data_IF_669818421401
#
_entry.id   IF_669818421401
#
_cell.length_a   1.000
_cell.length_b   1.000
_cell.length_c   1.000
_cell.angle_alpha   90.00
_cell.angle_beta   90.00
_cell.angle_gamma   90.00
#
_symmetry.space_group_name_H-M   'P 1'
#
loop_
_entity.id
_entity.type
_entity.pdbx_description
1 polymer ?
#
# COMPACT_ATOMS: atom_id res chain seq x y z
N UNK A 1 -19.32 3.15 11.11
CA UNK A 1 -20.22 3.34 10.31
C UNK A 1 -21.26 4.28 10.10
N UNK A 2 -21.51 5.09 8.68
CA UNK A 2 -22.02 6.55 8.96
C UNK A 2 -23.50 6.66 9.77
N UNK A 3 -23.40 7.68 10.19
CA UNK A 3 -24.24 8.43 11.55
C UNK A 3 -24.30 7.60 12.67
N UNK A 4 -23.00 7.05 13.08
CA UNK A 4 -22.80 6.67 14.29
C UNK A 4 -22.58 7.79 15.22
N UNK A 5 -21.77 8.99 14.48
CA UNK A 5 -21.35 10.04 15.13
C UNK A 5 -22.29 10.88 15.32
N UNK A 6 -23.62 10.92 14.77
CA UNK A 6 -24.45 11.90 14.82
C UNK A 6 -25.25 11.10 15.74
N UNK A 7 -25.85 10.27 15.96
CA UNK A 7 -26.09 9.42 17.08
C UNK A 7 -25.27 9.40 18.44
N UNK A 8 -24.30 9.89 19.00
CA UNK A 8 -23.41 10.59 20.18
C UNK A 8 -23.69 11.94 20.45
N UNK A 9 -24.13 12.47 19.30
CA UNK A 9 -24.44 14.49 19.36
C UNK A 9 -22.91 14.69 19.17
N UNK A 10 -22.04 14.03 18.41
CA UNK A 10 -20.64 14.53 18.29
C UNK A 10 -20.45 14.38 16.12
N UNK A 11 -21.69 14.48 15.87
CA UNK A 11 -21.27 14.58 14.34
C UNK A 11 -21.04 15.96 13.80
N UNK A 12 -20.77 16.09 12.95
CA UNK A 12 -19.88 17.26 11.75
C UNK A 12 -20.90 18.47 12.37
N UNK A 13 -22.01 18.43 12.03
CA UNK A 13 -23.15 19.66 12.24
C UNK A 13 -22.99 20.05 13.64
N UNK A 14 -23.49 19.34 14.57
CA UNK A 14 -22.77 19.67 16.22
C UNK A 14 -21.51 20.36 16.22
N UNK A 15 -20.57 19.73 15.99
CA UNK A 15 -19.16 20.25 16.44
C UNK A 15 -18.66 21.21 14.99
N UNK A 16 -19.49 21.79 14.48
CA UNK A 16 -19.32 22.93 13.52
C UNK A 16 -19.47 24.03 14.01
N UNK A 17 -20.96 23.72 14.55
CA UNK A 17 -21.40 24.78 15.51
C UNK A 17 -20.37 25.80 16.38
N UNK A 18 -19.93 24.46 17.35
CA UNK A 18 -18.59 24.67 18.46
C UNK A 18 -18.01 25.52 17.74
N UNK A 19 -16.94 24.69 16.36
CA UNK A 19 -15.77 25.06 15.73
C UNK A 19 -16.04 25.20 14.36
N UNK A 20 -16.22 26.68 14.20
CA UNK A 20 -16.37 25.97 12.39
C UNK A 20 -15.26 26.39 11.37
N UNK A 21 -14.06 25.98 12.04
CA UNK A 21 -12.85 25.89 11.35
C UNK A 21 -12.09 24.52 11.67
N UNK A 22 -13.31 23.72 12.15
CA UNK A 22 -13.00 22.21 12.50
C UNK A 22 -13.13 21.07 10.94
N UNK A 23 -11.80 20.50 11.01
CA UNK A 23 -11.86 19.58 9.69
C UNK A 23 -12.18 18.38 10.42
N UNK A 24 -13.73 18.09 9.85
CA UNK A 24 -14.60 16.57 10.07
C UNK A 24 -13.79 15.76 9.00
N UNK A 25 -12.88 14.47 9.60
CA UNK A 25 -13.07 13.29 8.04
C UNK A 25 -13.49 12.20 8.67
N UNK A 26 -14.75 11.65 7.79
CA UNK A 26 -15.41 10.53 7.88
C UNK A 26 -14.78 9.50 6.86
N UNK A 27 -14.17 8.38 7.67
CA UNK A 27 -13.68 7.09 7.16
C UNK A 27 -14.44 6.32 7.29
N UNK A 28 -15.01 5.41 5.88
CA UNK A 28 -15.94 4.74 5.95
C UNK A 28 -15.63 3.39 4.07
N UNK A 29 -15.76 2.61 4.80
CA UNK A 29 -15.40 0.70 3.22
C UNK A 29 -16.13 1.48 1.61
N UNK A 30 -17.45 2.37 2.18
CA UNK A 30 -18.42 2.44 1.18
C UNK A 30 -18.97 4.13 0.66
N UNK A 31 -18.12 5.13 1.95
CA UNK A 31 -19.01 6.15 1.91
C UNK A 31 -20.06 6.34 2.85
N UNK A 32 -20.21 7.69 3.00
CA UNK A 32 -21.39 8.45 4.08
C UNK A 32 -22.62 8.14 3.25
N UNK A 33 -22.82 8.02 1.81
CA UNK A 33 -24.19 7.72 1.20
C UNK A 33 -24.05 6.65 0.32
N UNK A 34 -24.99 6.70 -0.67
CA UNK A 34 -25.43 5.33 -1.45
C UNK A 34 -25.71 4.22 -1.10
N UNK A 35 -25.81 3.36 -1.62
CA UNK A 35 -26.66 2.04 -1.40
C UNK A 35 -26.25 1.05 -1.07
N UNK A 36 -24.76 1.04 -0.57
CA UNK A 36 -23.93 0.90 0.33
C UNK A 36 -23.18 1.14 1.59
N UNK A 37 -23.72 2.28 1.53
CA UNK A 37 -23.17 2.88 3.15
C UNK A 37 -23.40 2.05 4.38
N UNK A 38 -24.64 1.68 4.38
CA UNK A 38 -24.42 0.99 5.76
C UNK A 38 -24.54 -0.23 5.47
N UNK A 39 -23.46 -0.94 4.70
CA UNK A 39 -23.21 -2.35 4.53
C UNK A 39 -22.13 -3.03 5.34
N UNK A 40 -21.41 -3.70 6.08
CA UNK A 40 -20.75 -4.35 6.40
C UNK A 40 -19.25 -4.33 4.90
N UNK A 41 -17.86 -4.62 5.34
CA UNK A 41 -16.73 -4.62 4.65
C UNK A 41 -15.88 -5.10 5.34
N UNK A 42 -14.80 -5.38 4.76
CA UNK A 42 -12.95 -5.23 5.15
C UNK A 42 -12.50 -4.62 3.84
N UNK A 43 -11.34 -4.73 3.93
CA UNK A 43 -10.17 -4.75 3.25
C UNK A 43 -10.33 -5.68 1.44
N UNK A 44 -10.51 -6.73 1.58
CA UNK A 44 -11.08 -7.26 0.21
C UNK A 44 -12.23 -7.22 -0.47
N UNK A 45 -12.97 -7.02 0.37
CA UNK A 45 -14.48 -6.59 -0.04
C UNK A 45 -14.32 -5.12 -0.92
N UNK A 46 -13.75 -4.25 -0.67
CA UNK A 46 -13.54 -2.98 -1.02
C UNK A 46 -12.64 -2.57 -2.35
N UNK A 47 -11.23 -3.52 -2.00
CA UNK A 47 -10.80 -3.61 -3.53
C UNK A 47 -11.61 -4.81 -4.55
N UNK A 48 -12.47 -5.57 -3.73
CA UNK A 48 -13.17 -6.56 -4.52
C UNK A 48 -14.53 -5.49 -5.66
N UNK A 49 -15.39 -5.06 -4.85
CA UNK A 49 -16.02 -3.74 -5.67
C UNK A 49 -15.76 -2.62 -6.65
N UNK A 50 -13.97 -2.23 -6.13
CA UNK A 50 -13.62 -1.48 -6.98
C UNK A 50 -12.78 -2.25 -8.42
N UNK A 51 -13.02 -3.69 -8.51
CA UNK A 51 -12.44 -4.56 -9.37
C UNK A 51 -11.04 -4.70 -9.59
N UNK A 52 -10.31 -4.16 -8.64
CA UNK A 52 -8.97 -4.50 -8.45
C UNK A 52 -8.19 -5.56 -8.03
N UNK A 53 -9.08 -6.42 -7.28
CA UNK A 53 -8.92 -8.00 -6.86
C UNK A 53 -8.90 -8.66 -7.93
N UNK A 54 -9.98 -8.35 -8.77
CA UNK A 54 -9.68 -9.05 -10.27
C UNK A 54 -8.50 -9.19 -11.04
N UNK A 55 -7.59 -8.11 -10.93
CA UNK A 55 -6.74 -7.98 -11.53
C UNK A 55 -5.36 -8.97 -10.68
N UNK A 56 -5.67 -9.04 -9.46
CA UNK A 56 -4.39 -9.74 -8.26
C UNK A 56 -4.49 -11.19 -8.96
N UNK A 57 -2.96 -11.94 -9.11
CA UNK A 57 -3.12 -13.38 -9.18
C UNK A 57 -2.09 -13.27 -10.80
N UNK A 58 -1.91 -15.04 -10.56
CA UNK A 58 -1.35 -15.71 -11.56
C UNK A 58 -2.66 -15.60 -12.79
N UNK A 59 -1.84 -15.58 -14.33
CA UNK A 59 -2.82 -15.97 -15.21
C UNK A 59 -3.36 -17.50 -15.47
N UNK A 60 -5.02 -17.31 -15.75
CA UNK A 60 -5.79 -18.53 -15.55
C UNK A 60 -6.11 -18.60 -14.18
N UNK A 61 -5.56 -18.57 -13.48
CA UNK A 61 -5.92 -18.31 -12.02
C UNK A 61 -6.86 -18.02 -11.35
N UNK A 62 -7.14 -17.87 -9.99
CA UNK A 62 -8.05 -17.35 -9.54
C UNK A 62 -7.66 -16.10 -8.50
N UNK A 63 -8.48 -14.80 -8.28
CA UNK A 63 -7.85 -13.96 -7.35
C UNK A 63 -7.17 -14.02 -6.56
N UNK A 64 -5.84 -13.94 -6.31
CA UNK A 64 -5.45 -14.00 -4.95
C UNK A 64 -5.30 -12.62 -3.79
N UNK A 65 -5.05 -13.27 -2.88
CA UNK A 65 -5.63 -12.25 -1.57
C UNK A 65 -4.61 -11.67 -1.41
N UNK A 66 -3.97 -10.39 -1.66
CA UNK A 66 -2.87 -9.74 -1.13
C UNK A 66 -2.75 -9.59 0.45
N UNK A 67 -1.53 -10.25 0.81
CA UNK A 67 -0.77 -9.63 1.99
C UNK A 67 -0.71 -8.35 2.65
N UNK A 68 -1.11 -7.20 1.97
CA UNK A 68 -1.33 -6.00 1.53
C UNK A 68 -2.81 -5.19 1.40
N UNK A 69 -3.19 -4.81 2.77
CA UNK A 69 -4.12 -4.08 2.74
C UNK A 69 -4.41 -3.11 2.18
N UNK A 70 -4.20 -3.13 0.13
CA UNK A 70 -4.56 -2.12 -0.47
C UNK A 70 -5.92 -0.93 0.24
N UNK A 71 -7.27 -1.39 -0.10
CA UNK A 71 -8.36 -0.63 1.10
C UNK A 71 -8.17 -0.04 1.76
N UNK A 72 -7.48 -0.46 2.77
CA UNK A 72 -7.01 -0.18 4.16
C UNK A 72 -5.85 1.06 3.98
N UNK A 73 -4.67 1.01 3.71
CA UNK A 73 -3.81 1.63 3.69
C UNK A 73 -4.21 2.72 2.49
N UNK A 74 -4.72 2.94 1.46
CA UNK A 74 -4.30 3.58 0.43
C UNK A 74 -5.46 4.56 0.55
N UNK A 75 -6.67 3.74 0.47
CA UNK A 75 -7.98 4.37 1.08
C UNK A 75 -8.69 4.90 2.14
N UNK A 76 -8.04 4.03 3.09
CA UNK A 76 -8.27 4.36 4.83
C UNK A 76 -7.20 5.29 5.76
N UNK A 77 -5.89 5.26 4.98
CA UNK A 77 -4.59 6.14 5.63
C UNK A 77 -3.93 6.96 4.42
N UNK A 78 -3.79 6.82 3.72
CA UNK A 78 -3.15 7.65 2.97
C UNK A 78 -4.45 9.17 1.87
N UNK A 79 -5.46 8.36 1.42
CA UNK A 79 -6.11 9.29 0.70
C UNK A 79 -6.71 9.83 1.59
N UNK A 80 -7.51 9.59 3.07
CA UNK A 80 -8.08 10.66 4.07
C UNK A 80 -6.88 11.74 4.34
N UNK A 81 -5.72 10.65 4.70
CA UNK A 81 -4.65 11.76 5.21
C UNK A 81 -4.15 12.97 3.92
N UNK A 82 -4.51 13.00 2.96
CA UNK A 82 -4.10 14.22 1.52
C UNK A 82 -5.71 14.79 1.56
N UNK A 83 -6.73 14.19 2.07
CA UNK A 83 -7.71 15.30 2.12
C UNK A 83 -7.84 16.44 3.47
N UNK A 84 -7.83 15.71 4.45
CA UNK A 84 -7.38 16.18 5.74
C UNK A 84 -6.25 17.28 5.66
N UNK A 85 -5.14 17.34 5.12
CA UNK A 85 -3.90 18.26 4.88
C UNK A 85 -4.69 19.29 4.02
N UNK A 86 -5.17 19.02 2.98
CA UNK A 86 -5.54 20.06 1.95
C UNK A 86 -6.90 20.95 2.66
N UNK A 87 -7.65 20.12 3.21
CA UNK A 87 -8.91 21.23 4.38
C UNK A 87 -8.49 21.53 5.23
N UNK A 88 -7.16 21.37 5.45
CA UNK A 88 -6.45 21.95 7.11
C UNK A 88 -6.23 23.73 6.65
N UNK A 89 -5.16 23.07 5.11
CA UNK A 89 -5.14 24.17 4.54
C UNK A 89 -5.52 25.47 4.06
N UNK A 90 -7.11 25.04 3.40
CA UNK A 90 -8.28 25.76 3.32
C UNK A 90 -8.63 26.05 4.66
N UNK A 91 -9.05 25.47 5.43
CA UNK A 91 -9.29 26.19 7.08
C UNK A 91 -8.14 27.19 7.39
N UNK A 92 -6.86 27.06 7.48
CA UNK A 92 -6.45 27.93 7.81
C UNK A 92 -6.58 29.08 7.22
N UNK A 93 -6.33 29.20 5.61
CA UNK A 93 -6.67 30.54 4.70
C UNK A 93 -8.11 31.17 5.19
N UNK A 94 -9.07 30.38 4.96
CA UNK A 94 -10.44 30.24 4.82
C UNK A 94 -11.25 30.66 6.02
N UNK A 95 -10.97 30.72 7.25
CA UNK A 95 -11.62 30.23 8.36
C UNK A 95 -12.31 29.66 8.84
N UNK A 96 -13.13 28.47 7.70
CA UNK A 96 -13.98 27.71 7.09
C UNK A 96 -13.33 26.29 7.24
N UNK A 97 -13.92 25.74 8.07
CA UNK A 97 -13.64 23.96 8.27
C UNK A 97 -14.25 23.37 7.05
N UNK A 98 -14.01 22.12 6.75
CA UNK A 98 -14.84 21.27 6.34
C UNK A 98 -14.93 19.62 6.39
N UNK A 99 -16.23 18.89 6.28
CA UNK A 99 -16.03 17.72 6.27
C UNK A 99 -15.72 17.12 5.31
N UNK A 100 -14.74 15.89 5.39
CA UNK A 100 -14.34 15.14 4.40
C UNK A 100 -14.82 13.82 4.32
N UNK A 101 -15.36 13.14 3.49
CA UNK A 101 -16.10 11.86 3.13
C UNK A 101 -14.79 11.13 2.42
N UNK A 102 -14.20 10.04 2.64
CA UNK A 102 -13.84 9.33 2.23
C UNK A 102 -14.32 7.78 2.09
N UNK A 103 -14.07 7.12 0.98
CA UNK A 103 -14.69 6.10 1.12
C UNK A 103 -13.45 5.27 0.94
N UNK A 104 -13.33 3.52 0.92
CA UNK A 104 -12.24 3.14 1.19
C UNK A 104 -12.45 2.49 -0.31
N UNK A 105 -13.11 2.38 -1.04
CA UNK A 105 -13.77 1.50 -2.62
C UNK A 105 -13.89 2.67 -3.63
N UNK A 106 -13.87 3.66 -2.91
CA UNK A 106 -13.94 5.01 -4.32
C UNK A 106 -12.29 5.38 -4.46
N UNK A 107 -11.63 5.56 -2.97
CA UNK A 107 -10.20 5.55 -3.35
C UNK A 107 -9.27 4.11 -4.07
N UNK A 108 -9.75 2.99 -3.92
CA UNK A 108 -8.98 2.32 -4.51
C UNK A 108 -9.47 2.22 -6.10
N UNK A 109 -10.96 2.46 -6.31
CA UNK A 109 -11.45 2.76 -7.44
C UNK A 109 -10.90 3.53 -8.17
N UNK A 110 -10.48 4.85 -8.21
CA UNK A 110 -9.85 6.07 -8.51
C UNK A 110 -8.40 6.08 -9.08
N UNK A 111 -7.38 4.92 -8.10
CA UNK A 111 -6.22 4.26 -8.32
C UNK A 111 -6.27 2.95 -9.39
N UNK A 112 -7.37 2.64 -9.80
CA UNK A 112 -7.40 1.54 -11.14
C UNK A 112 -7.35 2.21 -12.74
N UNK A 113 -6.48 2.86 -12.17
CA UNK A 113 -5.99 3.81 -14.08
C UNK A 113 -5.56 2.65 -14.89
N UNK A 114 -4.55 1.78 -14.61
CA UNK A 114 -4.30 0.50 -15.70
C UNK A 114 -4.90 -0.36 -16.30
N UNK A 115 -5.83 -0.97 -15.24
CA UNK A 115 -7.19 -1.66 -15.73
C UNK A 115 -7.82 -1.22 -16.54
N UNK A 116 -8.52 0.24 -16.21
CA UNK A 116 -9.66 1.11 -17.08
C UNK A 116 -8.64 1.47 -17.95
N UNK A 117 -7.34 2.00 -18.19
CA UNK A 117 -6.90 2.68 -19.49
C UNK A 117 -6.79 1.16 -20.62
N UNK A 118 -6.45 -0.20 -19.90
CA UNK A 118 -6.86 -1.53 -20.50
C UNK A 118 -8.00 -2.31 -21.10
N UNK A 119 -8.45 -1.49 -20.83
CA UNK A 119 -10.65 -1.75 -20.67
C UNK A 119 -10.73 -0.85 -21.92
N UNK A 120 -10.73 0.31 -21.83
CA UNK A 120 -10.73 1.33 -22.96
C UNK A 120 -10.09 1.24 -24.48
N UNK A 121 -8.81 0.91 -24.49
CA UNK A 121 -8.05 0.47 -25.33
C UNK A 121 -7.99 -1.25 -26.30
N UNK A 122 -8.49 -1.86 -25.65
CA UNK A 122 -9.33 -3.22 -26.06
C UNK A 122 -10.31 -4.02 -26.33
N UNK A 123 -11.90 -2.68 -25.70
CA UNK A 123 -12.98 -2.87 -25.05
C UNK A 123 -13.09 -4.46 -24.73
N UNK A 124 -12.19 -4.35 -23.62
CA UNK A 124 -12.57 -5.93 -23.31
C UNK A 124 -11.56 -5.84 -21.75
N UNK A 125 -12.38 -6.58 -20.91
CA UNK A 125 -11.37 -7.09 -19.67
C UNK A 125 -9.70 -6.96 -19.68
N UNK A 126 -8.99 -6.49 -18.97
CA UNK A 126 -7.35 -6.82 -19.19
C UNK A 126 -7.31 -8.12 -18.57
N UNK A 127 -6.32 -8.61 -18.82
CA UNK A 127 -6.23 -10.73 -18.16
C UNK A 127 -5.72 -10.47 -17.25
N UNK A 128 -6.33 -11.01 -15.80
CA UNK A 128 -5.39 -11.05 -14.73
C UNK A 128 -4.07 -12.11 -14.81
N UNK A 129 -2.65 -10.62 -14.52
CA UNK A 129 -1.48 -11.54 -14.51
C UNK A 129 -0.98 -12.24 -15.82
N UNK A 130 -1.45 -11.17 -17.02
CA UNK A 130 -1.29 -11.37 -18.75
C UNK A 130 -1.08 -9.98 -19.30
N UNK A 131 -1.15 -8.75 -18.57
CA UNK A 131 -0.78 -7.90 -19.39
C UNK A 131 0.46 -7.01 -18.62
N UNK A 132 0.76 -5.77 -19.55
CA UNK A 132 1.37 -5.50 -19.52
C UNK A 132 2.48 -5.51 -17.98
N UNK A 133 1.72 -5.24 -17.34
CA UNK A 133 2.55 -4.92 -16.00
C UNK A 133 1.77 -5.68 -14.63
N UNK A 134 1.68 -6.66 -15.40
CA UNK A 134 0.84 -8.17 -14.63
C UNK A 134 2.03 -9.29 -14.90
N UNK A 135 2.57 -8.97 -15.67
CA UNK A 135 3.57 -10.26 -15.96
C UNK A 135 3.13 -11.35 -17.43
N UNK A 136 2.98 -10.36 -18.20
CA UNK A 136 1.90 -10.81 -19.28
C UNK A 136 2.82 -10.39 -20.74
N UNK A 137 4.27 -10.17 -19.86
CA UNK A 137 5.30 -9.64 -21.22
C UNK A 137 6.80 -10.28 -20.22
N UNK A 138 7.31 -10.69 -21.22
CA UNK A 138 9.17 -11.30 -20.32
C UNK A 138 9.72 -10.41 -19.63
N UNK A 139 9.92 -9.25 -20.12
CA UNK A 139 10.31 -8.23 -19.16
C UNK A 139 10.07 -7.77 -17.75
N UNK A 140 8.58 -7.76 -17.54
CA UNK A 140 7.95 -7.31 -16.43
C UNK A 140 7.34 -8.89 -16.23
N UNK A 141 8.13 -9.07 -14.96
CA UNK A 141 7.78 -10.49 -14.29
C UNK A 141 8.16 -11.02 -12.80
N UNK A 142 7.91 -12.07 -12.47
CA UNK A 142 8.29 -13.10 -11.03
C UNK A 142 9.11 -13.84 -11.74
N UNK A 143 10.40 -14.79 -11.58
CA UNK A 143 10.80 -15.81 -12.00
C UNK A 143 11.61 -16.61 -11.11
N UNK A 144 11.56 -17.56 -10.54
CA UNK A 144 11.62 -18.62 -9.97
C UNK A 144 12.78 -19.24 -9.94
N UNK A 145 14.01 -19.55 -9.06
CA UNK A 145 15.16 -19.85 -8.84
C UNK A 145 15.30 -21.01 -8.54
N UNK A 146 16.64 -21.34 -8.74
CA UNK A 146 16.70 -23.15 -8.16
C UNK A 146 16.39 -23.39 -6.91
N UNK A 147 16.65 -22.68 -6.10
CA UNK A 147 16.24 -23.13 -4.18
C UNK A 147 14.60 -22.49 -3.87
N UNK A 148 13.79 -22.51 -4.67
CA UNK A 148 12.05 -21.82 -4.82
C UNK A 148 11.93 -20.33 -4.57
N UNK A 149 12.71 -19.92 -4.61
CA UNK A 149 12.74 -18.27 -4.27
C UNK A 149 12.55 -17.83 -5.80
N UNK A 150 12.78 -16.47 -5.51
CA UNK A 150 12.21 -15.66 -6.84
C UNK A 150 13.42 -14.16 -7.13
N UNK A 151 13.11 -13.92 -8.33
CA UNK A 151 13.49 -12.74 -8.82
C UNK A 151 12.87 -12.03 -9.69
N UNK A 152 12.40 -10.77 -9.36
CA UNK A 152 11.52 -10.05 -9.91
C UNK A 152 12.55 -9.01 -11.49
N UNK A 153 11.83 -8.78 -12.47
CA UNK A 153 12.33 -8.17 -13.72
C UNK A 153 11.57 -7.20 -13.99
N UNK A 154 11.88 -6.32 -13.95
CA UNK A 154 10.85 -4.86 -14.34
C UNK A 154 12.09 -3.88 -15.55
N UNK A 155 12.26 -4.87 -16.69
CA UNK A 155 13.52 -4.37 -17.58
C UNK A 155 12.57 -4.11 -19.11
N UNK A 156 11.85 -2.56 -18.54
CA UNK A 156 10.56 -2.27 -19.36
C UNK A 156 11.54 -1.45 -20.43
N UNK A 157 12.49 -0.54 -20.11
CA UNK A 157 13.05 0.22 -21.26
C UNK A 157 13.88 -1.04 -22.50
N UNK A 158 14.44 -0.73 -23.51
CA UNK A 158 15.23 -1.38 -24.27
C UNK A 158 16.45 -1.57 -23.83
N UNK A 159 17.15 -0.49 -23.61
CA UNK A 159 18.47 -0.32 -22.98
C UNK A 159 18.71 -1.94 -21.83
N UNK A 160 17.54 -1.89 -20.83
CA UNK A 160 17.39 -2.68 -19.97
C UNK A 160 17.25 -4.00 -20.28
N UNK A 161 16.27 -3.84 -21.27
CA UNK A 161 15.77 -5.78 -21.70
C UNK A 161 17.00 -5.90 -22.73
N UNK A 162 17.53 -5.51 -23.12
CA UNK A 162 19.49 -5.98 -24.38
C UNK A 162 20.27 -6.36 -23.36
N UNK A 163 20.69 -5.79 -22.05
CA UNK A 163 21.26 -5.80 -21.36
C UNK A 163 21.36 -6.87 -19.94
N UNK A 164 20.44 -6.95 -19.75
CA UNK A 164 19.79 -8.40 -19.00
C UNK A 164 20.10 -9.30 -20.18
N UNK A 165 19.55 -9.86 -20.90
CA UNK A 165 19.82 -10.80 -22.36
C UNK A 165 20.97 -11.08 -22.27
N UNK A 166 21.88 -10.09 -22.84
CA UNK A 166 23.29 -10.09 -22.96
C UNK A 166 23.99 -10.96 -21.50
N UNK A 167 23.77 -10.40 -20.43
CA UNK A 167 24.09 -10.83 -18.77
C UNK A 167 23.88 -12.28 -18.81
N UNK A 168 22.47 -12.52 -18.90
CA UNK A 168 22.47 -14.62 -18.86
C UNK A 168 22.72 -14.81 -20.47
N UNK A 169 23.76 -14.51 -21.28
CA UNK A 169 24.02 -15.14 -22.34
C UNK A 169 22.53 -15.41 -23.53
N UNK A 170 21.69 -14.90 -23.29
CA UNK A 170 20.24 -15.14 -24.15
C UNK A 170 20.16 -13.86 -24.81
N UNK A 171 21.26 -13.51 -26.13
CA UNK A 171 21.23 -12.33 -26.87
C UNK A 171 19.97 -12.79 -28.11
N UNK A 172 19.43 -14.05 -27.98
CA UNK A 172 18.43 -14.50 -29.31
C UNK A 172 16.79 -13.84 -28.32
N UNK A 173 16.87 -13.38 -26.96
CA UNK A 173 15.31 -12.96 -26.22
C UNK A 173 15.45 -11.43 -26.57
N UNK A 174 16.25 -11.07 -27.19
CA UNK A 174 16.03 -9.40 -27.25
C UNK A 174 15.04 -8.92 -28.21
N UNK A 175 14.49 -9.83 -29.31
CA UNK A 175 13.45 -9.06 -30.39
C UNK A 175 11.82 -8.97 -29.45
N UNK A 176 12.35 -10.38 -28.24
CA UNK A 176 10.76 -10.64 -27.59
C UNK A 176 10.18 -10.15 -26.11
N UNK A 177 11.38 -8.47 -26.22
CA UNK A 177 10.72 -8.04 -24.74
C UNK A 177 9.65 -7.77 -24.50
N UNK A 178 8.59 -6.98 -25.57
CA UNK A 178 7.00 -6.72 -24.99
C UNK A 178 6.27 -7.70 -26.00
N UNK A 179 6.65 -8.98 -26.35
CA UNK A 179 5.64 -10.43 -26.89
C UNK A 179 4.67 -10.73 -25.85
N UNK A 180 3.70 -10.46 -26.43
CA UNK A 180 2.23 -11.17 -25.94
C UNK A 180 2.16 -12.66 -26.45
N UNK A 181 1.01 -13.41 -25.60
CA UNK A 181 0.74 -14.28 -26.40
C UNK A 181 2.05 -15.64 -26.40
N UNK A 182 1.55 -16.41 -27.57
CA UNK A 182 2.73 -17.95 -27.80
C UNK A 182 4.32 -17.04 -27.80
N UNK A 183 4.87 -16.50 -28.58
CA UNK A 183 5.65 -15.75 -28.52
C UNK A 183 6.51 -15.24 -26.91
N UNK A 184 5.16 -14.61 -26.26
CA UNK A 184 6.01 -14.09 -25.16
C UNK A 184 6.05 -15.28 -24.16
N UNK A 185 4.89 -15.97 -24.56
CA UNK A 185 4.94 -17.53 -23.84
C UNK A 185 6.05 -18.01 -23.47
N UNK A 186 6.88 -18.20 -24.85
CA UNK A 186 8.23 -19.28 -25.10
C UNK A 186 9.05 -18.23 -24.71
N UNK A 187 9.30 -16.86 -24.71
CA UNK A 187 10.27 -15.75 -24.31
C UNK A 187 10.30 -16.45 -22.74
N UNK A 188 9.06 -16.10 -22.16
CA UNK A 188 8.98 -16.23 -20.81
C UNK A 188 9.81 -17.51 -20.00
N UNK A 189 8.95 -18.80 -20.70
CA UNK A 189 9.51 -19.96 -20.43
C UNK A 189 11.04 -20.40 -20.82
N UNK A 190 11.77 -19.87 -21.78
CA UNK A 190 13.50 -19.58 -21.94
C UNK A 190 14.15 -18.79 -21.01
N UNK A 191 13.21 -17.83 -20.19
CA UNK A 191 14.14 -16.82 -19.24
C UNK A 191 14.01 -17.85 -17.61
N UNK A 192 12.58 -17.92 -17.57
CA UNK A 192 12.57 -19.17 -16.51
C UNK A 192 13.25 -20.26 -16.67
N UNK A 193 13.52 -21.33 -17.51
CA UNK A 193 14.60 -22.27 -17.34
C UNK A 193 16.18 -21.29 -17.43
N UNK A 194 16.28 -20.23 -17.41
CA UNK A 194 17.58 -19.71 -16.97
C UNK A 194 17.57 -19.21 -15.30
N UNK A 195 16.03 -18.89 -15.47
CA UNK A 195 16.54 -18.47 -13.59
C UNK A 195 16.34 -19.88 -12.80
N UNK A 196 16.03 -20.83 -12.81
CA UNK A 196 15.45 -22.23 -12.24
C UNK A 196 17.03 -22.82 -12.81
N UNK A 197 17.84 -22.41 -13.16
CA UNK A 197 19.40 -22.80 -13.45
C UNK A 197 20.20 -22.70 -12.33
N UNK A 198 20.05 -21.71 -11.46
CA UNK A 198 20.64 -21.07 -10.09
C UNK A 198 19.94 -20.40 -9.17
N UNK A 199 20.76 -20.39 -7.68
CA UNK A 199 19.80 -20.43 -6.37
C UNK A 199 19.91 -18.40 -6.60
N UNK A 200 19.02 -17.95 -5.56
CA UNK A 200 18.86 -16.65 -5.86
C UNK A 200 19.99 -15.82 -5.45
N UNK A 201 20.72 -16.98 -4.95
CA UNK A 201 22.37 -15.75 -4.48
C UNK A 201 23.22 -15.12 -5.37
N UNK A 202 23.10 -16.18 -6.41
CA UNK A 202 23.98 -16.57 -7.43
C UNK A 202 23.24 -15.51 -8.35
N UNK A 203 22.18 -15.10 -8.43
CA UNK A 203 21.18 -14.03 -9.33
C UNK A 203 21.30 -12.64 -8.86
N UNK A 204 21.54 -12.31 -7.41
CA UNK A 204 21.63 -11.37 -6.60
C UNK A 204 23.27 -10.93 -6.78
N UNK A 205 24.48 -11.67 -6.65
CA UNK A 205 25.65 -11.86 -6.85
C UNK A 205 25.60 -11.30 -8.74
N UNK A 206 24.98 -11.52 -9.01
CA UNK A 206 24.91 -11.68 -10.94
C UNK A 206 24.84 -10.25 -11.26
N UNK A 207 23.36 -9.58 -10.96
CA UNK A 207 23.11 -8.25 -11.20
C UNK A 207 23.66 -6.80 -10.04
N UNK A 208 24.04 -7.81 -8.82
CA UNK A 208 24.58 -6.54 -8.12
C UNK A 208 25.75 -4.92 -9.02
N UNK A 209 26.36 -5.34 -10.11
CA UNK A 209 27.17 -4.47 -11.08
C UNK A 209 26.08 -4.14 -12.21
N UNK A 210 24.96 -4.72 -12.39
CA UNK A 210 24.43 -4.82 -13.50
C UNK A 210 23.39 -3.91 -12.95
N UNK A 211 23.19 -2.92 -13.56
CA UNK A 211 21.73 -2.10 -13.82
C UNK A 211 20.85 -2.08 -14.85
N UNK A 212 19.95 -3.25 -14.77
CA UNK A 212 19.03 -3.79 -15.83
C UNK A 212 17.88 -4.02 -15.24
N UNK A 213 17.46 -3.59 -13.70
CA UNK A 213 15.98 -3.86 -13.78
C UNK A 213 15.68 -4.92 -13.16
N UNK A 214 16.65 -5.97 -12.82
CA UNK A 214 16.72 -7.19 -11.51
C UNK A 214 16.99 -6.87 -10.25
N UNK A 215 16.26 -7.81 -9.54
CA UNK A 215 15.96 -7.76 -7.55
C UNK A 215 15.69 -9.43 -7.53
N UNK A 216 15.93 -9.26 -6.23
CA UNK A 216 15.60 -10.45 -5.31
C UNK A 216 14.08 -9.90 -5.11
N UNK A 217 13.29 -11.20 -5.37
CA UNK A 217 12.19 -10.81 -3.84
C UNK A 217 12.39 -11.02 -2.59
N UNK A 218 12.55 -10.74 -1.93
CA UNK A 218 12.92 -10.45 -0.52
C UNK A 218 11.76 -10.64 0.35
N UNK A 219 11.84 -11.85 1.15
CA UNK A 219 11.01 -11.87 2.73
C UNK A 219 11.32 -10.73 3.54
N UNK A 220 9.91 -10.25 4.32
CA UNK A 220 9.75 -9.31 5.20
C UNK A 220 11.43 -9.29 5.96
N UNK A 221 11.45 -10.34 6.70
CA UNK A 221 12.59 -10.55 7.24
C UNK A 221 13.90 -10.00 6.66
N UNK A 222 14.29 -10.34 5.49
CA UNK A 222 15.51 -9.89 4.48
C UNK A 222 15.32 -8.20 4.50
N UNK A 223 13.89 -7.96 4.03
CA UNK A 223 14.03 -6.56 3.86
C UNK A 223 14.21 -5.80 5.06
N UNK A 224 14.10 -6.32 6.62
CA UNK A 224 14.43 -5.42 7.62
C UNK A 224 16.09 -5.01 7.54
N UNK A 225 17.11 -6.15 6.73
CA UNK A 225 18.46 -5.78 6.52
C UNK A 225 18.79 -5.12 5.60
N UNK A 226 18.07 -5.16 4.62
CA UNK A 226 18.30 -4.35 3.58
C UNK A 226 19.35 -3.74 3.59
N UNK A 227 20.14 -3.41 2.73
CA UNK A 227 20.88 -2.05 3.26
C UNK A 227 20.72 -0.93 2.76
N UNK A 228 20.04 -1.08 1.66
CA UNK A 228 19.16 0.53 1.09
C UNK A 228 18.38 1.04 2.14
N UNK A 229 17.26 -0.29 2.87
CA UNK A 229 16.15 0.29 3.78
C UNK A 229 17.17 0.91 4.80
N UNK A 230 18.29 0.43 5.33
CA UNK A 230 18.83 0.26 6.46
C UNK A 230 19.95 1.69 6.56
N UNK A 231 20.50 2.24 5.19
CA UNK A 231 21.07 3.22 4.92
C UNK A 231 20.21 4.36 5.03
N UNK A 232 19.15 3.90 4.56
CA UNK A 232 17.82 5.33 4.33
C UNK A 232 16.87 5.16 5.94
N UNK A 233 17.49 4.42 6.84
CA UNK A 233 17.07 4.97 8.05
C UNK A 233 15.62 4.27 8.31
N UNK A 234 14.73 3.05 7.32
CA UNK A 234 13.80 3.16 7.51
C UNK A 234 13.04 1.99 8.43
N UNK A 235 14.68 1.63 9.09
CA UNK A 235 14.25 0.29 9.84
C UNK A 235 14.92 0.89 11.31
N UNK A 236 14.18 1.51 12.21
CA UNK A 236 14.40 2.14 13.62
C UNK A 236 14.29 0.67 14.94
N UNK A 237 14.56 0.91 16.03
CA UNK A 237 14.38 0.07 17.34
C UNK A 237 13.96 1.12 17.95
N UNK A 238 12.60 0.30 18.60
CA UNK A 238 12.40 0.57 20.32
C UNK A 238 12.11 -0.61 20.99
N UNK A 239 12.96 -0.27 22.05
CA UNK A 239 12.85 -1.08 23.06
C UNK A 239 13.10 -2.88 22.71
N UNK A 240 14.20 -3.20 21.72
CA UNK A 240 14.44 -4.28 21.22
C UNK A 240 13.07 -4.54 20.09
N UNK A 241 12.41 -3.76 19.49
CA UNK A 241 11.89 -4.35 18.60
C UNK A 241 11.79 -3.64 17.03
N UNK A 242 11.87 -3.77 15.93
CA UNK A 242 11.84 -3.24 14.87
C UNK A 242 10.67 -2.35 14.43
N UNK A 243 10.93 -1.06 14.21
CA UNK A 243 9.77 -0.31 13.41
C UNK A 243 10.49 0.20 12.32
N UNK A 244 9.04 0.52 11.59
CA UNK A 244 8.84 1.57 10.48
C UNK A 244 9.35 2.83 10.98
N UNK A 245 10.45 3.76 10.05
CA UNK A 245 10.28 5.08 9.98
C UNK A 245 9.39 5.81 9.43
N UNK A 246 9.03 7.02 8.89
CA UNK A 246 8.13 7.90 8.48
C UNK A 246 8.93 7.65 6.93
N UNK A 247 8.67 6.99 6.02
CA UNK A 247 8.80 7.13 4.81
C UNK A 247 9.44 8.38 4.02
N UNK A 248 9.45 9.77 4.45
CA UNK A 248 9.69 10.50 3.97
C UNK A 248 11.22 11.17 4.96
N UNK A 249 11.64 11.67 4.61
CA UNK A 249 13.03 12.79 5.23
C UNK A 249 12.55 14.48 4.91
N UNK A 250 12.62 15.23 5.76
CA UNK A 250 12.26 16.76 5.78
C UNK A 250 14.09 17.08 5.95
N UNK A 251 14.26 18.20 5.21
CA UNK A 251 15.01 19.20 5.46
C UNK A 251 14.86 19.48 6.61
N UNK A 252 16.28 19.77 7.73
CA UNK A 252 16.07 20.47 9.38
C UNK A 252 15.15 19.99 9.74
N UNK A 253 14.47 18.46 9.99
CA UNK A 253 13.72 18.08 10.76
C UNK A 253 14.28 16.09 10.63
N UNK A 254 14.05 15.48 12.18
CA UNK A 254 14.80 14.78 12.31
C UNK A 254 13.62 14.14 13.08
N UNK A 255 12.74 13.13 12.61
CA UNK A 255 11.79 12.32 13.54
C UNK A 255 12.61 11.38 14.80
N UNK A 256 12.21 11.55 15.55
CA UNK A 256 12.45 10.38 16.98
C UNK A 256 11.13 9.80 17.35
N UNK A 257 11.57 8.76 17.75
CA UNK A 257 10.82 7.90 18.44
C UNK A 257 10.82 7.84 19.88
N UNK A 258 10.03 8.33 20.57
CA UNK A 258 10.83 9.09 21.89
C UNK A 258 9.71 7.77 22.32
N UNK A 259 8.45 7.29 21.98
CA UNK A 259 7.53 6.70 23.03
C UNK A 259 7.32 5.39 22.31
N UNK A 260 7.29 4.19 22.80
CA UNK A 260 6.64 2.85 21.88
C UNK A 260 5.12 2.52 22.00
N UNK A 261 4.66 1.62 21.48
CA UNK A 261 3.55 1.80 21.65
C UNK A 261 2.54 1.28 23.00
N UNK A 262 1.60 2.15 23.56
CA UNK A 262 1.39 1.73 25.27
C UNK A 262 0.65 0.29 25.15
N UNK A 263 0.80 0.23 26.56
CA UNK A 263 -0.38 -1.19 26.83
C UNK A 263 -1.47 0.01 26.64
N UNK A 264 -2.70 -0.81 26.68
CA UNK A 264 -3.79 -0.36 26.74
C UNK A 264 -4.45 0.39 28.12
N UNK A 265 -4.82 1.17 27.94
CA UNK A 265 -5.24 2.41 29.22
C UNK A 265 -3.68 2.92 30.23
N UNK A 266 -2.28 2.66 29.70
CA UNK A 266 -1.71 2.94 30.09
C UNK A 266 -0.88 4.69 30.02
N UNK A 267 -1.60 5.21 29.33
CA UNK A 267 -2.26 7.08 29.91
C UNK A 267 -3.45 7.18 29.67
N UNK A 268 -4.34 6.82 30.20
CA UNK A 268 -5.60 6.94 30.85
C UNK A 268 -5.93 8.36 31.98
N UNK A 269 -5.12 7.98 32.70
CA UNK A 269 -4.64 9.14 33.81
C UNK A 269 -4.35 10.71 33.49
N UNK A 270 -3.26 10.29 32.62
CA UNK A 270 -2.31 11.52 32.42
C UNK A 270 -3.44 12.28 31.06
N UNK A 271 -3.81 11.59 30.64
CA UNK A 271 -5.13 12.19 29.53
C UNK A 271 -6.12 12.97 30.11
N UNK A 272 -6.63 12.22 30.75
CA UNK A 272 -7.60 12.94 31.72
C UNK A 272 -7.09 14.12 32.48
N UNK A 273 -5.71 14.10 33.04
CA UNK A 273 -5.62 15.21 33.76
C UNK A 273 -5.52 15.89 33.29
N UNK A 274 -4.54 16.34 31.86
CA UNK A 274 -4.66 17.08 30.72
C UNK A 274 -5.92 17.32 30.23
N UNK A 275 -7.20 17.22 30.28
CA UNK A 275 -8.62 17.24 29.76
C UNK A 275 -9.55 18.16 30.93
N UNK A 276 -8.82 18.26 32.51
CA UNK A 276 -9.31 19.03 33.90
C UNK A 276 -10.09 17.57 35.02
N UNK A 277 -9.83 16.99 34.28
CA UNK A 277 -10.25 15.70 35.39
C UNK A 277 -9.78 15.85 36.94
N UNK A 278 -10.38 15.92 37.85
CA UNK A 278 -9.65 15.83 39.03
C UNK A 278 -9.20 14.22 39.41
N UNK A 279 -8.56 13.96 40.30
CA UNK A 279 -7.88 12.79 41.53
C UNK A 279 -9.11 11.82 41.15
N UNK A 280 -10.15 12.29 41.99
CA UNK A 280 -11.89 11.62 42.74
C UNK A 280 -12.22 11.63 41.59
N UNK A 281 -12.37 12.16 40.34
CA UNK A 281 -13.04 12.35 39.11
C UNK A 281 -12.64 10.75 38.34
N UNK A 282 -11.19 10.87 38.20
CA UNK A 282 -10.50 9.73 37.63
C UNK A 282 -10.62 8.16 38.28
N UNK A 283 -10.72 8.64 39.11
CA UNK A 283 -11.32 6.87 40.49
C UNK A 283 -12.56 6.88 40.75
N UNK A 284 -13.24 8.06 40.19
CA UNK A 284 -15.00 7.59 39.42
C UNK A 284 -14.96 6.47 38.32
N UNK A 285 -14.47 6.68 37.15
CA UNK A 285 -14.14 6.52 36.19
C UNK A 285 -13.83 4.99 36.08
N UNK A 286 -12.70 5.06 37.18
CA UNK A 286 -12.08 3.26 37.20
C UNK A 286 -12.77 2.54 37.92
N UNK A 287 -13.54 3.09 39.06
CA UNK A 287 -14.40 1.97 39.91
C UNK A 287 -15.63 1.87 38.81
N UNK A 288 -16.21 2.50 37.96
CA UNK A 288 -17.03 2.23 36.94
C UNK A 288 -16.95 1.27 35.62
N UNK A 289 -15.43 1.17 35.63
CA UNK A 289 -14.95 -0.01 34.29
C UNK A 289 -15.15 0.81 33.31
N UNK A 290 -14.80 2.48 33.20
CA UNK A 290 -14.67 3.54 31.79
C UNK A 290 -13.31 3.43 31.93
N UNK A 291 -12.68 3.23 32.68
CA UNK A 291 -10.97 2.91 32.12
C UNK A 291 -10.23 1.71 32.63
#
# INVERSE_FOLDING_TARGET
RPGVMDKLGIGYAALAELNPRLVFCSISGYGQDGPYAQRAGHDINYIGYAGVLDQIGAAGGPPAVPNFQIGDLLGGALVPLVGLLASVIDARASGRGRKVDVAMTDAVFAHAVFPLAGLLARLAPPPRGADLLSGGVPCYGVYATADGRYMAVGALEKKFWELLCDTLGRPDLKPFQLAFGAKGEKARAALSAVFAGQPQSHWIATFDAVDCCVTPVLTIAEALDNEQLQARGMVIEADGIPQFAPPWKLSDYEFSSERNAPAPGQHSDEVLREAGFDTDAIDRLRRQGII
#
